data_IF_532967730584
#
_entry.id   IF_532967730584
#
_cell.length_a   1.000
_cell.length_b   1.000
_cell.length_c   1.000
_cell.angle_alpha   90.00
_cell.angle_beta   90.00
_cell.angle_gamma   90.00
#
_symmetry.space_group_name_H-M   'P 1'
#
loop_
_entity.id
_entity.type
_entity.pdbx_description
1 polymer ?
#
# COMPACT_ATOMS: atom_id res chain seq x y z
N UNK A 1 14.02 -17.00 -7.86
CA UNK A 1 12.60 -16.82 -7.02
C UNK A 1 11.68 -16.04 -6.94
N UNK A 2 10.33 -15.74 -7.65
CA UNK A 2 9.75 -14.72 -7.51
C UNK A 2 9.21 -14.65 -6.09
N UNK A 3 9.22 -13.12 -5.53
CA UNK A 3 9.19 -12.96 -4.00
C UNK A 3 7.93 -11.87 -4.16
N UNK A 4 6.30 -12.19 -3.73
CA UNK A 4 5.21 -11.07 -3.99
C UNK A 4 4.50 -12.04 -3.19
N UNK A 5 3.01 -11.42 -3.36
CA UNK A 5 1.95 -12.16 -2.07
C UNK A 5 1.07 -12.20 -3.35
N UNK A 6 0.75 -13.19 -4.29
CA UNK A 6 -0.32 -13.37 -5.17
C UNK A 6 -1.68 -12.60 -5.07
N UNK A 7 -2.39 -12.80 -3.73
CA UNK A 7 -3.41 -12.92 -3.04
C UNK A 7 -3.86 -10.65 -2.72
N UNK A 8 -2.28 -10.31 -2.54
CA UNK A 8 -2.31 -9.06 -2.90
C UNK A 8 -2.18 -7.78 -4.05
N UNK A 9 -2.86 -8.51 -5.08
CA UNK A 9 -3.24 -7.74 -6.29
C UNK A 9 -4.37 -6.75 -6.10
N UNK A 10 -3.70 -5.10 -6.79
CA UNK A 10 -4.69 -4.32 -6.65
C UNK A 10 -4.31 -3.54 -7.64
N UNK A 11 -5.52 -2.88 -8.19
CA UNK A 11 -4.93 -1.28 -9.28
C UNK A 11 -4.39 -0.37 -7.70
N UNK A 12 -3.85 0.44 -8.97
CA UNK A 12 -3.17 2.05 -8.55
C UNK A 12 -4.78 2.68 -7.54
N UNK A 13 -6.09 2.70 -8.50
CA UNK A 13 -6.71 3.13 -7.90
C UNK A 13 -7.36 2.67 -6.61
N UNK A 14 -7.80 1.37 -6.41
CA UNK A 14 -7.99 0.45 -4.79
C UNK A 14 -6.99 0.97 -3.86
N UNK A 15 -5.68 1.18 -4.16
CA UNK A 15 -4.75 1.07 -3.57
C UNK A 15 -4.91 2.16 -2.89
N UNK A 16 -4.83 3.74 -3.54
CA UNK A 16 -5.13 5.48 -3.40
C UNK A 16 -6.42 5.58 -2.04
N UNK A 17 -7.69 4.81 -2.90
CA UNK A 17 -9.17 4.88 -2.20
C UNK A 17 -8.60 4.02 -0.62
N UNK A 18 -8.02 3.18 -0.81
CA UNK A 18 -7.90 2.55 0.48
C UNK A 18 -6.40 2.68 1.67
N UNK A 19 -5.53 3.52 0.94
CA UNK A 19 -4.50 4.38 1.72
C UNK A 19 -5.57 5.66 2.23
N UNK A 20 -6.19 6.20 1.30
CA UNK A 20 -6.78 7.61 1.95
C UNK A 20 -7.76 7.28 3.21
N UNK A 21 -8.75 5.51 3.27
CA UNK A 21 -9.53 5.50 3.88
C UNK A 21 -9.04 5.41 5.23
N UNK A 22 -7.93 4.38 5.21
CA UNK A 22 -7.17 4.07 6.18
C UNK A 22 -6.75 5.29 7.31
N UNK A 23 -6.11 6.25 6.07
CA UNK A 23 -5.32 7.40 6.74
C UNK A 23 -6.54 8.41 7.40
N UNK A 24 -7.91 8.30 7.33
CA UNK A 24 -8.68 8.56 7.70
C UNK A 24 -8.87 8.37 9.36
N UNK A 25 -8.32 7.00 9.34
CA UNK A 25 -8.59 6.84 11.23
C UNK A 25 -7.45 7.08 11.88
N UNK A 26 -6.30 7.81 11.47
CA UNK A 26 -5.55 8.35 12.51
C UNK A 26 -5.90 9.98 12.61
N UNK A 27 -6.29 10.20 13.71
CA UNK A 27 -6.62 11.54 14.37
C UNK A 27 -6.30 12.64 13.92
N UNK A 28 -5.08 12.59 13.43
CA UNK A 28 -4.28 13.91 13.33
C UNK A 28 -3.78 14.23 11.58
N UNK A 29 -4.10 13.19 11.13
CA UNK A 29 -4.68 13.28 9.61
C UNK A 29 -6.15 12.78 8.92
N UNK A 30 -6.54 12.63 9.93
CA UNK A 30 -8.12 12.32 9.47
C UNK A 30 -8.86 13.86 8.49
N UNK A 31 -8.60 15.01 8.93
CA UNK A 31 -9.43 16.33 8.30
C UNK A 31 -8.32 16.75 7.13
N UNK A 32 -7.14 15.72 7.06
CA UNK A 32 -6.67 15.79 5.75
C UNK A 32 -6.65 14.47 4.58
N UNK A 33 -6.90 13.63 5.08
CA UNK A 33 -7.54 12.41 4.10
C UNK A 33 -8.74 12.62 3.60
N UNK A 34 -9.48 13.35 4.48
CA UNK A 34 -10.74 13.46 4.20
C UNK A 34 -11.30 14.56 3.21
N UNK A 35 -10.54 15.68 3.37
CA UNK A 35 -10.62 16.53 1.90
C UNK A 35 -9.38 15.98 0.72
N UNK A 36 -8.85 14.77 1.14
CA UNK A 36 -8.08 14.17 -0.66
C UNK A 36 -8.80 13.94 -1.27
N UNK A 37 -8.71 14.68 -3.00
CA UNK A 37 -9.36 14.40 -3.90
C UNK A 37 -8.48 13.45 -4.51
N UNK A 38 -8.87 12.28 -4.90
CA UNK A 38 -8.31 11.40 -5.92
C UNK A 38 -8.48 12.07 -7.55
N UNK A 39 -8.06 12.27 -7.99
CA UNK A 39 -8.03 12.22 -9.57
C UNK A 39 -7.39 12.12 -10.33
N UNK A 40 -7.87 11.60 -11.89
CA UNK A 40 -7.51 10.27 -12.77
C UNK A 40 -6.80 11.19 -13.86
N UNK A 41 -5.60 11.37 -13.77
CA UNK A 41 -4.28 12.38 -14.53
C UNK A 41 -3.75 11.07 -15.72
N UNK A 42 -3.91 11.65 -17.25
CA UNK A 42 -2.97 10.85 -17.71
C UNK A 42 -1.33 10.85 -17.77
N UNK A 43 -1.17 9.14 -17.98
CA UNK A 43 0.11 9.15 -17.88
C UNK A 43 1.17 9.81 -18.74
N UNK A 44 0.93 10.06 -20.25
CA UNK A 44 1.91 11.47 -20.87
C UNK A 44 1.71 12.61 -20.31
N UNK A 45 0.61 13.07 -19.39
CA UNK A 45 0.50 14.37 -18.41
C UNK A 45 1.65 14.26 -16.86
N UNK A 46 1.19 13.22 -16.40
CA UNK A 46 2.02 12.58 -15.20
C UNK A 46 3.49 12.59 -15.28
N UNK A 47 3.38 11.21 -16.09
CA UNK A 47 5.09 11.18 -16.56
C UNK A 47 5.70 11.34 -17.70
N UNK A 48 5.12 11.91 -18.55
CA UNK A 48 5.55 12.42 -19.78
C UNK A 48 5.54 11.51 -20.85
N UNK A 49 6.04 12.02 -22.29
CA UNK A 49 5.43 11.10 -23.28
C UNK A 49 6.52 10.52 -23.74
N UNK A 50 5.95 8.76 -24.11
CA UNK A 50 6.89 7.79 -23.92
C UNK A 50 6.41 6.68 -23.27
N UNK A 51 5.88 7.51 -22.10
CA UNK A 51 6.04 6.53 -20.81
C UNK A 51 4.70 4.61 -21.48
N UNK A 52 5.57 4.06 -20.85
CA UNK A 52 4.66 2.85 -21.02
C UNK A 52 4.76 1.84 -19.55
N UNK A 53 3.94 0.95 -18.98
CA UNK A 53 3.61 0.92 -18.05
C UNK A 53 3.03 -0.84 -18.24
N UNK A 54 3.47 -1.88 -17.09
CA UNK A 54 2.75 -3.43 -17.59
C UNK A 54 1.57 -2.95 -16.72
N UNK A 55 -0.05 -3.45 -17.43
CA UNK A 55 -1.43 -3.49 -16.84
C UNK A 55 -1.08 -4.24 -15.27
N UNK A 56 -0.25 -5.54 -14.85
CA UNK A 56 -0.47 -6.44 -14.01
C UNK A 56 0.58 -7.09 -13.83
N UNK A 57 0.91 -7.12 -12.46
CA UNK A 57 2.24 -8.06 -12.11
C UNK A 57 1.51 -8.80 -10.85
N UNK A 58 1.29 -10.41 -11.00
CA UNK A 58 1.17 -11.63 -10.15
C UNK A 58 2.11 -12.52 -10.53
N UNK A 59 3.04 -12.55 -9.34
CA UNK A 59 4.07 -13.21 -9.40
C UNK A 59 3.60 -14.81 -9.63
N UNK A 60 4.06 -15.86 -10.08
CA UNK A 60 3.76 -17.30 -9.48
C UNK A 60 5.11 -17.52 -8.53
N UNK A 61 4.46 -18.17 -6.82
CA UNK A 61 5.33 -17.80 -5.83
C UNK A 61 5.58 -19.70 -5.67
N UNK A 62 5.04 -20.50 -6.82
CA UNK A 62 5.57 -22.18 -6.61
C UNK A 62 6.88 -21.90 -6.62
N UNK A 63 7.72 -21.58 -6.97
CA UNK A 63 9.18 -22.25 -7.08
C UNK A 63 9.56 -21.54 -5.38
N UNK A 64 9.44 -20.59 -4.97
CA UNK A 64 9.39 -20.48 -3.95
C UNK A 64 9.13 -21.12 -2.38
N UNK A 65 8.08 -21.94 -2.65
CA UNK A 65 7.35 -22.29 -1.82
C UNK A 65 7.93 -23.98 -1.91
N UNK A 66 7.90 -25.19 -3.16
CA UNK A 66 9.01 -25.95 -3.12
C UNK A 66 10.25 -25.86 -2.96
N UNK A 67 11.58 -25.12 -3.07
CA UNK A 67 12.51 -25.18 -3.05
C UNK A 67 12.95 -24.60 -1.65
N UNK A 68 12.24 -23.50 -1.32
CA UNK A 68 12.07 -22.86 -0.08
C UNK A 68 11.58 -22.75 1.24
N UNK A 69 10.34 -23.79 1.43
CA UNK A 69 9.08 -23.72 1.97
C UNK A 69 8.53 -21.85 2.24
N UNK A 70 9.02 -21.34 1.10
CA UNK A 70 8.28 -19.63 1.39
C UNK A 70 7.51 -19.54 1.11
N UNK A 71 5.78 -19.00 1.78
CA UNK A 71 5.11 -18.11 1.79
C UNK A 71 4.65 -16.83 1.80
N UNK A 72 4.20 -16.03 1.51
CA UNK A 72 3.96 -14.84 2.13
C UNK A 72 2.29 -14.73 2.69
N UNK A 73 2.36 -14.74 4.12
CA UNK A 73 1.57 -14.63 5.34
C UNK A 73 1.08 -13.20 5.30
N UNK A 74 1.71 -12.17 4.95
CA UNK A 74 0.89 -10.89 5.52
C UNK A 74 0.10 -10.33 4.10
N UNK A 75 -1.79 -9.54 4.83
CA UNK A 75 -2.51 -9.41 3.93
C UNK A 75 -2.37 -7.62 3.50
N UNK A 76 -2.49 -7.59 2.26
CA UNK A 76 -2.38 -5.91 1.82
C UNK A 76 -2.54 -5.35 3.09
N UNK A 77 -4.12 -5.35 3.86
CA UNK A 77 -4.52 -4.44 5.20
C UNK A 77 -3.34 -4.72 6.09
N UNK A 78 -2.71 -5.52 6.33
CA UNK A 78 -2.08 -5.24 7.10
C UNK A 78 -0.40 -4.87 6.94
N UNK A 79 -0.26 -4.92 6.12
CA UNK A 79 1.13 -4.65 5.34
C UNK A 79 0.80 -2.82 5.23
N UNK A 80 -0.42 -2.19 5.04
CA UNK A 80 -0.41 -0.71 4.79
C UNK A 80 -0.63 -0.79 6.18
N UNK A 81 -1.63 -1.15 6.82
CA UNK A 81 -1.18 -0.45 8.48
C UNK A 81 -0.13 -0.30 9.02
N UNK A 82 0.67 -1.95 9.31
CA UNK A 82 1.82 -1.18 9.70
C UNK A 82 2.53 -0.09 9.08
N UNK A 83 2.51 0.47 7.92
CA UNK A 83 3.30 0.97 6.88
C UNK A 83 2.74 2.54 7.45
N UNK A 84 1.65 2.73 7.50
CA UNK A 84 1.06 3.69 7.88
C UNK A 84 0.94 4.57 9.38
N UNK A 85 1.26 2.85 10.22
CA UNK A 85 1.56 3.65 11.67
C UNK A 85 3.22 3.94 11.96
N UNK A 86 3.92 3.43 11.07
CA UNK A 86 5.09 4.00 10.83
C UNK A 86 5.89 5.12 10.69
N UNK A 87 4.67 5.84 9.68
CA UNK A 87 5.23 6.93 9.04
C UNK A 87 4.47 8.14 9.83
N UNK A 88 2.83 7.61 10.20
CA UNK A 88 2.26 8.73 10.43
C UNK A 88 2.06 8.94 12.34
N UNK A 89 2.52 8.05 12.86
CA UNK A 89 2.38 7.76 14.39
C UNK A 89 3.78 8.14 15.12
N UNK A 90 3.88 9.58 15.50
CA UNK A 90 5.13 10.33 16.02
C UNK A 90 5.39 9.24 17.20
N UNK A 91 6.93 9.45 17.32
CA UNK A 91 7.23 8.58 18.57
C UNK A 91 6.75 8.95 19.84
N UNK A 92 6.40 10.29 20.20
CA UNK A 92 5.83 10.89 20.93
C UNK A 92 3.91 10.06 21.34
N UNK A 93 3.40 9.63 20.58
CA UNK A 93 1.87 9.17 20.29
C UNK A 93 2.27 8.07 20.96
N UNK A 94 3.77 6.94 20.40
CA UNK A 94 3.61 5.91 20.87
C UNK A 94 3.80 6.09 22.79
N UNK A 95 4.68 6.99 23.00
CA UNK A 95 4.88 6.73 24.22
C UNK A 95 3.42 7.08 25.56
N UNK A 96 2.50 7.66 24.96
CA UNK A 96 1.21 7.91 25.44
C UNK A 96 0.36 7.14 25.73
N UNK A 97 0.55 5.60 25.36
CA UNK A 97 -0.10 4.57 25.61
C UNK A 97 0.86 3.67 26.12
N UNK A 98 2.01 4.41 26.83
CA UNK A 98 2.62 3.40 27.84
C UNK A 98 2.35 4.31 29.04
N UNK A 99 1.50 5.33 29.63
CA UNK A 99 1.62 6.57 30.79
C UNK A 99 0.16 6.36 31.04
#
# INVERSE_FOLDING_TARGET
>A
FNIGNPANDLSVKELAHKLRDMVAEFPLYRDKAEKCVIEEIGSDTFYGKGYQDMLTRVPSVQRAKECLGWEPVTSVDDALRKTLEFYLVDEREKLSEFL
#
